data_IF_083553123932
#
_entry.id   IF_083553123932
#
_cell.length_a   1.000
_cell.length_b   1.000
_cell.length_c   1.000
_cell.angle_alpha   90.00
_cell.angle_beta   90.00
_cell.angle_gamma   90.00
#
_symmetry.space_group_name_H-M   'P 1'
#
loop_
_entity.id
_entity.type
_entity.pdbx_description
1 polymer ?
#
# COMPACT_ATOMS: atom_id res chain seq x y z
N UNK A 1 1.12 22.18 -63.60
CA UNK A 1 0.57 22.31 -65.33
C UNK A 1 -1.25 21.71 -65.12
N UNK A 2 -1.92 22.55 -65.37
CA UNK A 2 -3.20 22.15 -65.46
C UNK A 2 -3.95 21.89 -64.78
N UNK A 3 -5.11 21.88 -64.02
CA UNK A 3 -6.32 22.89 -64.21
C UNK A 3 -7.95 22.28 -64.53
N UNK A 4 -8.58 22.65 -63.75
CA UNK A 4 -9.93 22.56 -63.89
C UNK A 4 -10.64 21.67 -64.08
N UNK A 5 -12.29 21.75 -63.92
CA UNK A 5 -13.14 22.60 -63.44
C UNK A 5 -14.23 21.61 -63.11
N UNK A 6 -15.12 22.22 -62.36
CA UNK A 6 -16.51 22.05 -62.17
C UNK A 6 -17.59 21.47 -62.87
N UNK A 7 -19.06 21.19 -62.25
CA UNK A 7 -20.59 21.94 -61.89
C UNK A 7 -21.12 21.00 -62.07
N UNK A 8 -21.70 20.81 -61.32
CA UNK A 8 -23.19 21.58 -60.52
C UNK A 8 -24.34 20.21 -61.03
N UNK A 9 -25.73 20.69 -60.41
CA UNK A 9 -26.60 20.14 -61.08
C UNK A 9 -27.31 19.58 -60.02
N UNK A 10 -28.46 20.99 -59.31
CA UNK A 10 -29.55 20.54 -58.65
C UNK A 10 -30.67 19.87 -59.45
N UNK A 11 -31.51 18.96 -58.18
CA UNK A 11 -33.03 18.65 -58.73
C UNK A 11 -33.80 18.55 -57.13
N UNK A 12 -34.99 19.10 -57.41
CA UNK A 12 -36.05 18.79 -55.95
C UNK A 12 -36.70 17.52 -56.89
N UNK A 13 -37.12 17.11 -55.20
CA UNK A 13 -38.80 16.96 -55.24
C UNK A 13 -39.11 16.21 -54.01
N UNK A 14 -39.77 17.30 -53.74
CA UNK A 14 -40.78 16.99 -52.57
C UNK A 14 -41.39 15.61 -52.67
N UNK A 15 -41.71 14.64 -51.38
CA UNK A 15 -42.61 13.93 -51.17
C UNK A 15 -42.87 13.88 -49.59
N UNK A 16 -44.13 14.02 -49.14
CA UNK A 16 -44.89 13.91 -47.86
C UNK A 16 -45.17 12.53 -47.87
N UNK A 17 -44.81 12.32 -46.41
CA UNK A 17 -45.50 11.08 -45.83
C UNK A 17 -45.62 10.88 -44.41
N UNK A 18 -46.37 10.91 -43.57
CA UNK A 18 -46.45 10.75 -41.90
C UNK A 18 -46.47 9.71 -41.38
N UNK A 19 -45.95 9.61 -39.94
CA UNK A 19 -46.45 8.45 -39.55
C UNK A 19 -45.79 7.82 -38.46
N UNK A 20 -45.63 7.82 -37.45
CA UNK A 20 -44.73 6.67 -36.69
C UNK A 20 -44.14 7.15 -35.32
N UNK A 21 -44.56 7.78 -34.41
CA UNK A 21 -44.31 8.10 -32.95
C UNK A 21 -44.28 6.55 -32.24
N UNK A 22 -43.15 6.25 -31.67
CA UNK A 22 -42.82 5.49 -31.38
C UNK A 22 -42.56 6.12 -30.05
N UNK A 23 -42.87 6.13 -28.87
CA UNK A 23 -43.17 6.68 -27.53
C UNK A 23 -41.24 5.35 -26.96
N UNK A 24 -40.27 6.09 -27.57
CA UNK A 24 -39.29 5.50 -26.53
C UNK A 24 -39.36 6.25 -25.03
N UNK A 25 -39.77 4.99 -24.46
CA UNK A 25 -40.02 5.31 -22.88
C UNK A 25 -38.59 5.77 -22.16
N UNK A 26 -38.44 6.67 -21.87
CA UNK A 26 -37.28 6.84 -20.81
C UNK A 26 -37.38 5.74 -19.69
N UNK A 27 -36.68 4.85 -19.33
CA UNK A 27 -36.51 4.58 -18.02
C UNK A 27 -35.90 5.43 -17.62
N UNK A 28 -36.33 6.35 -16.49
CA UNK A 28 -35.46 6.61 -15.52
C UNK A 28 -35.04 6.44 -14.58
N UNK A 29 -34.02 5.60 -14.76
CA UNK A 29 -32.89 5.00 -13.49
C UNK A 29 -32.82 6.24 -12.15
N UNK A 30 -33.50 6.00 -11.25
CA UNK A 30 -33.37 7.26 -10.32
C UNK A 30 -31.80 7.27 -9.91
N UNK A 31 -31.30 7.97 -10.62
CA UNK A 31 -29.87 8.19 -9.79
C UNK A 31 -29.60 8.56 -8.27
N UNK A 32 -29.29 7.58 -8.03
CA UNK A 32 -29.20 7.54 -6.27
C UNK A 32 -28.18 9.01 -6.24
N UNK A 33 -28.93 9.83 -4.81
CA UNK A 33 -28.03 10.96 -5.08
C UNK A 33 -26.41 10.63 -4.32
N UNK A 34 -25.91 10.95 -4.53
CA UNK A 34 -24.26 11.15 -4.16
C UNK A 34 -24.05 10.91 -3.06
N UNK A 35 -24.60 12.00 -2.56
CA UNK A 35 -24.49 12.29 -0.84
C UNK A 35 -24.74 11.00 -0.02
N UNK A 36 -25.73 10.19 -0.73
CA UNK A 36 -26.14 9.38 0.46
C UNK A 36 -25.19 7.83 0.37
N UNK A 37 -23.88 7.62 -0.97
CA UNK A 37 -22.99 7.05 -0.41
C UNK A 37 -21.78 7.98 0.53
N UNK A 38 -21.93 9.17 0.84
CA UNK A 38 -20.79 9.99 1.41
C UNK A 38 -21.69 9.66 3.20
N UNK A 39 -23.10 9.56 3.31
CA UNK A 39 -23.38 9.19 4.15
C UNK A 39 -23.65 8.14 4.80
N UNK A 40 -23.56 6.75 3.99
CA UNK A 40 -23.27 5.66 4.21
C UNK A 40 -21.70 5.50 4.71
N UNK A 41 -20.80 5.98 4.13
CA UNK A 41 -19.29 5.89 4.75
C UNK A 41 -19.18 6.21 6.04
N UNK A 42 -20.32 7.45 6.59
CA UNK A 42 -19.89 7.90 7.92
C UNK A 42 -20.94 7.39 8.82
N UNK A 43 -21.81 6.46 8.48
CA UNK A 43 -22.58 5.62 9.53
C UNK A 43 -22.46 4.45 10.59
N UNK A 44 -21.32 3.82 9.94
CA UNK A 44 -20.29 2.74 10.79
C UNK A 44 -19.48 3.03 11.66
N UNK A 45 -20.25 4.02 12.43
CA UNK A 45 -18.65 4.49 13.57
C UNK A 45 -19.15 3.17 14.93
N UNK A 46 -17.71 2.22 14.18
CA UNK A 46 -17.22 1.57 15.30
C UNK A 46 -16.14 2.10 16.47
N UNK A 47 -15.80 2.08 17.48
CA UNK A 47 -15.09 2.89 18.17
C UNK A 47 -13.05 2.45 17.51
N UNK A 48 -12.76 2.83 17.14
CA UNK A 48 -11.20 3.19 17.27
C UNK A 48 -10.40 2.22 18.07
N UNK A 49 -10.38 0.98 17.55
CA UNK A 49 -9.47 0.24 18.52
C UNK A 49 -7.66 -0.01 17.77
N UNK A 50 -6.91 1.02 18.99
CA UNK A 50 -5.50 0.62 18.73
C UNK A 50 -5.03 -0.82 18.28
N UNK A 51 -3.42 -0.71 17.66
CA UNK A 51 -2.89 -1.81 17.36
C UNK A 51 -3.41 -2.32 16.09
N UNK A 52 -3.82 -2.08 15.05
CA UNK A 52 -4.71 -3.11 14.30
C UNK A 52 -5.02 -4.48 15.21
N UNK A 53 -6.08 -3.75 16.26
CA UNK A 53 -6.69 -5.53 17.02
C UNK A 53 -8.07 -5.83 16.24
N UNK A 54 -8.37 -6.86 15.99
CA UNK A 54 -9.36 -7.14 15.29
C UNK A 54 -9.42 -9.02 16.51
N UNK A 55 -10.81 -8.72 17.36
CA UNK A 55 -11.12 -9.38 18.49
C UNK A 55 -9.50 -9.75 19.36
N UNK A 56 -9.41 -10.90 19.67
CA UNK A 56 -8.28 -11.36 20.58
C UNK A 56 -7.15 -11.20 19.55
N UNK A 57 -6.77 -11.19 18.23
CA UNK A 57 -5.51 -11.17 17.17
C UNK A 57 -5.34 -9.76 17.18
N UNK A 58 -3.67 -9.56 16.94
CA UNK A 58 -2.94 -8.70 16.44
C UNK A 58 -2.40 -9.10 15.04
N UNK A 59 -2.60 -7.88 14.33
CA UNK A 59 -1.90 -8.00 13.24
C UNK A 59 -0.66 -6.80 13.38
N UNK A 60 0.19 -7.71 13.37
CA UNK A 60 1.27 -6.71 13.67
C UNK A 60 1.89 -5.63 11.85
N UNK A 61 2.40 -4.68 12.45
CA UNK A 61 2.69 -3.73 11.53
C UNK A 61 3.86 -4.49 10.32
N UNK A 62 3.01 -5.05 8.91
CA UNK A 62 4.46 -5.33 8.76
C UNK A 62 5.29 -4.74 7.81
N UNK A 63 6.33 -5.09 7.20
CA UNK A 63 7.44 -4.65 6.30
C UNK A 63 7.70 -4.44 5.15
N UNK A 64 7.35 -5.45 4.26
CA UNK A 64 7.40 -5.18 2.78
C UNK A 64 6.14 -4.82 2.25
N UNK A 65 5.35 -4.44 2.73
CA UNK A 65 3.96 -3.87 2.36
C UNK A 65 3.13 -3.41 3.70
N UNK A 66 2.06 -2.52 3.23
CA UNK A 66 0.80 -1.73 4.04
C UNK A 66 0.27 -2.81 4.64
N UNK A 67 -0.12 -2.97 6.19
CA UNK A 67 -0.72 -3.55 6.51
C UNK A 67 -2.12 -3.10 6.44
N UNK A 68 -3.46 -3.98 6.81
CA UNK A 68 -4.96 -3.28 6.88
C UNK A 68 -5.60 -2.65 8.32
N UNK A 69 -4.57 -2.13 8.97
CA UNK A 69 -4.90 -1.09 9.92
C UNK A 69 -5.50 -0.26 9.53
N UNK A 70 -6.09 1.13 10.25
CA UNK A 70 -6.35 2.56 10.25
C UNK A 70 -6.69 2.98 11.38
N UNK A 71 -5.23 3.87 11.70
CA UNK A 71 -4.93 4.19 13.10
C UNK A 71 -4.10 5.56 13.29
N UNK A 72 -3.87 6.10 14.19
CA UNK A 72 -3.05 6.90 14.70
C UNK A 72 -1.50 6.41 14.88
N UNK A 73 -0.65 6.72 13.66
CA UNK A 73 0.99 5.98 13.98
C UNK A 73 1.88 6.46 13.26
N UNK A 74 3.03 6.41 13.83
CA UNK A 74 4.32 7.16 13.07
C UNK A 74 4.96 5.70 13.38
N UNK A 75 5.97 5.31 11.80
CA UNK A 75 7.11 4.45 11.57
C UNK A 75 7.95 5.80 11.65
N UNK A 76 8.76 5.23 12.83
CA UNK A 76 10.52 6.28 12.65
C UNK A 76 11.42 5.56 13.64
N UNK A 77 12.47 4.96 12.79
CA UNK A 77 13.27 4.77 11.86
C UNK A 77 12.38 3.95 11.02
N UNK A 78 12.29 4.05 10.02
CA UNK A 78 11.94 2.51 8.95
C UNK A 78 13.18 2.12 8.01
N UNK A 79 14.33 1.34 8.16
CA UNK A 79 15.39 1.04 7.26
C UNK A 79 15.35 -0.39 6.78
N UNK A 80 16.39 0.10 5.92
CA UNK A 80 16.23 -1.34 4.36
C UNK A 80 17.57 -0.80 4.01
N UNK A 81 18.02 -2.48 3.65
CA UNK A 81 19.65 -1.98 2.90
C UNK A 81 19.54 -3.29 1.66
N UNK A 82 19.33 -2.86 0.70
CA UNK A 82 19.04 -4.43 -0.52
C UNK A 82 19.97 -3.89 -1.79
N UNK A 83 20.99 -5.06 -2.51
CA UNK A 83 21.15 -4.98 -3.67
C UNK A 83 19.98 -5.38 -4.62
N UNK A 84 20.17 -4.76 -5.78
CA UNK A 84 19.25 -5.32 -7.13
C UNK A 84 19.81 -5.02 -8.05
N UNK A 85 19.67 -5.71 -9.23
CA UNK A 85 19.52 -5.42 -10.23
C UNK A 85 19.17 -3.17 -11.02
N UNK A 86 20.21 -3.09 -11.20
CA UNK A 86 19.91 -1.66 -12.23
C UNK A 86 20.25 -1.13 -13.46
N UNK A 87 20.12 -0.39 -13.91
CA UNK A 87 20.93 -0.08 -15.42
C UNK A 87 22.29 -0.75 -15.29
N UNK A 88 22.91 -1.43 -16.07
CA UNK A 88 24.44 -1.31 -16.21
C UNK A 88 25.09 -2.03 -15.28
N UNK A 89 24.34 -2.19 -13.85
CA UNK A 89 25.15 -2.16 -13.00
C UNK A 89 24.40 -2.58 -11.76
N UNK A 90 24.29 -3.63 -10.84
CA UNK A 90 23.83 -4.07 -9.51
C UNK A 90 23.90 -2.95 -8.92
N UNK A 91 23.13 -2.38 -8.09
CA UNK A 91 22.86 -0.99 -6.88
C UNK A 91 22.53 -1.61 -5.42
N UNK A 92 22.84 -1.04 -4.68
CA UNK A 92 23.19 -1.46 -3.37
C UNK A 92 22.45 -0.38 -2.83
N UNK A 93 21.28 0.04 -2.53
CA UNK A 93 20.00 0.93 -1.47
C UNK A 93 20.23 0.77 -0.58
N UNK A 94 20.38 1.98 0.50
CA UNK A 94 20.51 1.26 1.78
C UNK A 94 19.64 2.74 2.07
N UNK A 95 17.83 2.63 2.73
CA UNK A 95 17.19 3.93 3.27
C UNK A 95 16.55 3.90 4.56
N UNK A 96 16.56 5.58 5.04
CA UNK A 96 16.11 5.49 6.10
C UNK A 96 14.92 6.41 6.04
N UNK A 97 13.91 5.99 6.50
CA UNK A 97 12.27 6.92 6.18
C UNK A 97 11.14 6.71 7.46
N UNK A 98 10.12 6.61 7.06
CA UNK A 98 8.84 6.82 7.68
C UNK A 98 8.10 7.33 7.42
N UNK A 99 6.90 7.02 8.18
CA UNK A 99 5.54 7.33 7.63
C UNK A 99 4.85 7.84 8.83
N UNK A 100 3.69 8.97 8.53
CA UNK A 100 3.37 9.51 10.34
C UNK A 100 1.63 9.39 9.32
N UNK A 101 0.92 8.68 10.12
CA UNK A 101 -0.59 8.23 9.55
C UNK A 101 -1.97 8.70 10.54
N UNK A 102 -3.00 9.86 10.42
CA UNK A 102 -3.61 10.19 11.24
C UNK A 102 -5.20 10.11 10.92
N UNK A 103 -5.86 9.68 11.89
CA UNK A 103 -6.82 9.48 12.15
C UNK A 103 -7.93 10.90 11.31
N UNK A 104 -8.79 10.63 10.67
CA UNK A 104 -9.87 12.21 9.75
C UNK A 104 -11.21 11.36 10.33
N UNK A 105 -11.47 10.12 10.24
CA UNK A 105 -12.70 9.84 11.04
C UNK A 105 -12.53 8.42 11.52
N UNK A 106 -13.63 7.65 12.42
CA UNK A 106 -13.29 6.51 13.32
C UNK A 106 -12.59 5.17 12.08
N UNK A 107 -12.50 5.51 10.79
CA UNK A 107 -12.32 4.30 10.08
C UNK A 107 -11.84 5.29 8.30
N UNK A 108 -11.68 6.35 8.45
CA UNK A 108 -10.84 6.55 7.36
C UNK A 108 -9.55 7.68 8.23
N UNK A 109 -8.28 7.30 7.36
CA UNK A 109 -6.85 8.15 7.95
C UNK A 109 -6.17 8.72 6.77
N UNK A 110 -5.57 9.79 6.62
CA UNK A 110 -4.41 10.17 5.98
C UNK A 110 -3.18 9.75 6.65
N UNK A 111 -2.42 9.88 5.42
CA UNK A 111 -1.03 9.54 6.04
C UNK A 111 0.13 10.40 5.20
N UNK A 112 1.64 10.14 5.12
CA UNK A 112 2.70 11.35 4.57
C UNK A 112 3.63 10.01 5.08
N UNK A 113 4.32 9.23 4.02
CA UNK A 113 5.52 8.83 3.89
C UNK A 113 6.74 9.56 3.24
N UNK A 114 8.14 9.42 3.61
CA UNK A 114 8.67 9.86 3.43
C UNK A 114 10.06 9.36 4.02
N UNK A 115 11.84 9.39 2.82
CA UNK A 115 13.04 8.90 3.65
C UNK A 115 14.05 9.54 3.29
N UNK A 116 15.13 8.82 3.33
CA UNK A 116 16.22 9.32 3.05
C UNK A 116 16.97 8.07 2.30
N UNK A 117 17.47 8.09 1.21
CA UNK A 117 18.22 7.31 0.47
C UNK A 117 20.00 7.55 0.21
N UNK A 118 20.66 6.61 0.28
CA UNK A 118 21.50 6.20 -0.18
C UNK A 118 21.82 5.08 -1.22
N UNK A 119 22.43 5.75 -2.21
CA UNK A 119 22.52 4.41 -3.71
C UNK A 119 23.63 4.21 -4.01
N UNK A 120 24.01 2.96 -4.08
CA UNK A 120 25.58 2.96 -4.43
C UNK A 120 25.41 2.13 -5.95
N UNK A 121 26.21 2.42 -6.82
CA UNK A 121 26.48 1.63 -8.09
C UNK A 121 27.69 1.26 -8.47
N UNK A 122 28.79 1.06 -7.38
CA UNK A 122 30.17 0.51 -7.22
C UNK A 122 30.62 1.77 -6.91
N UNK A 123 31.57 2.57 -7.91
CA UNK A 123 32.41 3.40 -7.80
C UNK A 123 31.97 4.54 -7.89
N UNK A 124 30.26 4.77 -7.60
CA UNK A 124 29.72 5.88 -7.93
C UNK A 124 28.81 5.59 -6.60
N UNK A 125 28.24 6.87 -6.15
CA UNK A 125 27.14 7.37 -5.03
C UNK A 125 26.50 8.04 -4.98
N UNK A 126 25.04 8.49 -4.85
CA UNK A 126 24.26 9.16 -4.64
C UNK A 126 23.70 9.36 -3.25
N UNK A 127 22.95 10.72 -2.54
CA UNK A 127 22.11 10.53 -1.46
C UNK A 127 21.01 11.65 -1.56
N UNK A 128 19.93 11.85 -1.21
CA UNK A 128 19.01 12.59 -1.09
C UNK A 128 17.71 12.08 -0.49
N UNK A 129 16.76 13.08 -0.54
CA UNK A 129 15.31 12.22 -0.20
C UNK A 129 14.80 11.83 -1.41
N UNK A 130 13.99 10.79 -0.93
CA UNK A 130 13.09 9.85 -1.42
C UNK A 130 12.22 10.21 -2.02
N UNK A 131 11.06 10.06 -2.42
CA UNK A 131 9.88 10.52 -3.13
C UNK A 131 8.54 10.25 -2.00
N UNK A 132 8.40 11.46 -2.02
CA UNK A 132 7.26 11.64 -1.19
C UNK A 132 5.62 11.05 -1.40
N UNK A 133 5.37 10.42 -0.45
CA UNK A 133 3.70 9.68 -0.59
C UNK A 133 2.95 10.80 0.14
N UNK A 134 1.92 10.78 -0.28
CA UNK A 134 0.56 11.17 0.78
C UNK A 134 -0.45 9.84 0.32
N UNK A 135 -1.40 9.83 1.59
CA UNK A 135 -2.08 8.31 1.14
C UNK A 135 -3.47 8.76 1.97
N UNK A 136 -4.51 8.26 1.99
CA UNK A 136 -5.88 7.88 2.33
C UNK A 136 -6.26 6.45 2.29
N UNK A 137 -6.57 6.14 3.64
CA UNK A 137 -6.45 4.67 4.20
C UNK A 137 -8.09 4.69 4.35
N UNK A 138 -8.71 3.49 4.38
CA UNK A 138 -10.07 3.58 4.44
C UNK A 138 -10.96 1.78 4.97
N UNK A 139 -10.98 2.18 6.32
CA UNK A 139 -11.17 0.59 6.76
C UNK A 139 -12.74 0.50 6.01
N UNK A 140 -12.94 -0.83 5.32
CA UNK A 140 -13.82 -1.18 4.27
C UNK A 140 -15.11 -2.26 5.24
N UNK A 141 -14.43 -3.20 6.32
CA UNK A 141 -15.04 -4.37 7.31
C UNK A 141 -13.94 -4.88 8.10
N UNK A 142 -15.01 -4.99 9.22
CA UNK A 142 -13.88 -5.38 10.20
C UNK A 142 -15.02 -6.64 11.25
N UNK A 143 -14.76 -7.11 11.12
CA UNK A 143 -15.17 -8.78 12.29
C UNK A 143 -14.46 -9.31 13.36
N UNK A 144 -14.60 -8.72 14.30
CA UNK A 144 -14.07 -9.20 15.74
C UNK A 144 -14.33 -11.15 15.90
N UNK A 145 -15.15 -11.48 15.59
CA UNK A 145 -15.52 -12.63 15.90
C UNK A 145 -14.67 -13.57 14.87
N UNK A 146 -14.67 -13.58 13.92
CA UNK A 146 -13.88 -14.14 12.36
C UNK A 146 -12.11 -13.56 12.70
N UNK A 147 -12.01 -12.43 13.31
CA UNK A 147 -10.49 -11.90 13.03
C UNK A 147 -10.15 -11.28 11.75
N UNK A 148 -11.20 -10.82 10.81
CA UNK A 148 -10.96 -10.52 10.07
C UNK A 148 -10.87 -8.55 9.39
N UNK A 149 -10.06 -8.29 8.77
CA UNK A 149 -10.08 -6.55 8.57
C UNK A 149 -9.32 -6.59 7.35
N UNK A 150 -10.35 -5.85 6.38
CA UNK A 150 -10.10 -5.15 4.98
C UNK A 150 -10.24 -3.59 5.09
N UNK A 151 -8.99 -3.20 4.58
CA UNK A 151 -9.32 -1.93 4.20
C UNK A 151 -9.06 -1.35 2.81
N UNK A 152 -9.29 -0.01 2.04
CA UNK A 152 -8.28 -0.07 1.02
C UNK A 152 -7.75 1.77 1.16
N UNK A 153 -7.27 1.75 0.24
CA UNK A 153 -6.10 3.20 -0.03
C UNK A 153 -6.22 3.66 -1.65
N UNK A 154 -5.46 4.60 -1.30
CA UNK A 154 -5.31 5.58 -2.52
C UNK A 154 -3.90 6.45 -2.06
N UNK A 155 -2.94 5.80 -2.68
CA UNK A 155 -1.37 6.77 -2.07
C UNK A 155 -1.20 8.02 -3.73
N UNK A 156 -0.64 8.56 -3.65
CA UNK A 156 -0.38 9.91 -4.58
C UNK A 156 1.17 10.07 -4.22
N UNK A 157 2.48 9.07 -5.05
CA UNK A 157 3.48 9.86 -4.80
C UNK A 157 3.85 11.00 -5.48
N UNK A 158 4.15 11.88 -5.02
CA UNK A 158 4.88 13.24 -5.37
C UNK A 158 5.68 12.82 -6.34
N UNK A 159 5.46 13.24 -7.54
CA UNK A 159 7.00 13.53 -8.91
C UNK A 159 7.61 14.37 -8.42
N UNK A 160 8.92 14.69 -8.83
CA UNK A 160 9.84 15.83 -8.25
C UNK A 160 10.06 16.05 -6.39
N UNK A 161 9.56 15.17 -5.69
CA UNK A 161 9.33 15.42 -4.04
C UNK A 161 10.69 15.40 -3.82
N UNK A 162 11.54 14.46 -4.20
CA UNK A 162 12.75 13.72 -4.07
C UNK A 162 14.21 14.21 -4.48
N UNK A 163 15.30 13.75 -4.49
CA UNK A 163 16.16 14.13 -5.41
C UNK A 163 16.72 13.28 -6.64
N UNK A 164 16.76 13.61 -7.38
CA UNK A 164 17.24 12.85 -8.75
C UNK A 164 18.16 12.15 -8.90
N UNK A 165 19.15 12.31 -8.20
CA UNK A 165 20.28 11.48 -7.98
C UNK A 165 20.10 9.89 -7.32
N UNK A 166 19.34 9.96 -6.33
CA UNK A 166 18.19 8.33 -6.05
C UNK A 166 17.13 8.13 -6.86
N UNK A 167 16.62 8.22 -7.78
CA UNK A 167 15.89 7.99 -8.68
C UNK A 167 14.61 8.48 -8.45
N UNK A 168 14.28 9.61 -7.54
CA UNK A 168 12.62 10.17 -6.90
C UNK A 168 12.27 11.49 -7.55
N UNK A 169 13.08 11.63 -8.85
CA UNK A 169 12.53 12.65 -9.79
C UNK A 169 11.44 11.79 -10.80
N UNK A 170 10.82 11.16 -10.48
CA UNK A 170 9.99 10.72 -11.15
C UNK A 170 8.50 11.30 -11.47
N UNK A 171 7.60 11.06 -12.15
CA UNK A 171 6.59 10.91 -12.51
C UNK A 171 5.50 10.85 -11.17
N UNK A 172 4.44 11.80 -11.09
CA UNK A 172 3.41 12.06 -10.11
C UNK A 172 2.89 10.02 -10.24
N UNK A 173 2.44 9.40 -9.33
CA UNK A 173 2.10 7.97 -9.30
C UNK A 173 0.45 8.23 -8.10
N UNK A 174 -0.02 7.68 -8.92
CA UNK A 174 -1.65 6.97 -8.40
C UNK A 174 -1.53 5.87 -7.67
N UNK A 175 -1.81 5.22 -6.85
CA UNK A 175 -1.77 3.98 -5.89
C UNK A 175 -3.21 3.35 -5.48
N UNK A 176 -4.03 3.43 -6.13
CA UNK A 176 -5.17 2.36 -5.44
C UNK A 176 -4.55 1.46 -4.76
N UNK A 177 -5.29 0.72 -3.64
CA UNK A 177 -4.69 -0.95 -3.26
C UNK A 177 -5.96 -1.06 -2.53
N UNK A 178 -5.87 -2.59 -2.12
CA UNK A 178 -6.51 -2.74 -0.72
C UNK A 178 -6.00 -3.94 0.08
N UNK A 179 -6.17 -4.08 1.31
CA UNK A 179 -5.50 -4.34 2.24
C UNK A 179 -6.35 -5.46 3.23
N UNK A 180 -5.59 -6.87 3.56
CA UNK A 180 -6.48 -7.46 4.04
C UNK A 180 -6.10 -8.08 5.72
N UNK A 181 -6.14 -9.04 6.21
CA UNK A 181 -6.23 -9.47 7.36
C UNK A 181 -7.20 -10.53 7.85
N UNK A 182 -6.72 -11.75 8.51
CA UNK A 182 -7.61 -13.07 8.87
C UNK A 182 -6.42 -13.71 9.30
N UNK A 183 -7.27 -13.75 10.99
CA UNK A 183 -6.50 -14.55 11.99
C UNK A 183 -7.70 -15.98 11.66
N UNK A 184 -7.12 -16.97 12.40
CA UNK A 184 -7.93 -18.27 12.32
C UNK A 184 -7.95 -18.88 14.07
N UNK A 185 -8.31 -17.69 14.89
CA UNK A 185 -8.51 -18.25 16.31
C UNK A 185 -10.02 -18.24 16.16
N UNK A 186 -10.77 -18.29 15.36
CA UNK A 186 -11.94 -18.88 15.37
C UNK A 186 -12.27 -20.39 15.23
N UNK A 187 -11.16 -21.25 14.86
CA UNK A 187 -11.35 -22.92 14.23
C UNK A 187 -11.82 -23.07 15.28
N UNK A 188 -12.80 -24.65 14.86
CA UNK A 188 -13.29 -25.29 16.09
C UNK A 188 -11.92 -26.20 16.89
N UNK A 189 -12.42 -26.83 17.50
CA UNK A 189 -11.31 -27.22 18.73
C UNK A 189 -10.40 -28.62 18.31
N UNK A 190 -10.68 -28.98 16.91
CA UNK A 190 -10.23 -29.87 16.28
C UNK A 190 -8.86 -29.30 15.21
N UNK A 191 -9.31 -28.40 15.13
CA UNK A 191 -8.11 -27.16 14.38
C UNK A 191 -7.18 -26.27 15.11
N UNK A 192 -7.63 -26.23 16.42
CA UNK A 192 -7.39 -25.18 17.32
C UNK A 192 -5.51 -25.50 17.31
N UNK A 193 -4.91 -26.13 16.33
CA UNK A 193 -3.38 -25.78 16.22
C UNK A 193 -3.15 -24.63 15.38
N UNK A 194 -4.22 -24.68 14.11
CA UNK A 194 -3.82 -23.28 13.24
C UNK A 194 -4.55 -22.29 14.22
N UNK A 195 -4.88 -21.96 15.66
CA UNK A 195 -5.60 -20.90 15.96
C UNK A 195 -4.10 -19.76 16.23
N UNK A 196 -3.02 -19.98 16.28
CA UNK A 196 -2.02 -18.99 16.21
C UNK A 196 -1.50 -17.75 14.93
N UNK A 197 -1.85 -19.12 13.84
CA UNK A 197 -1.44 -18.64 12.58
C UNK A 197 -2.67 -17.53 12.17
N UNK A 198 -2.28 -16.53 11.49
CA UNK A 198 -3.20 -14.96 10.67
C UNK A 198 -2.08 -15.14 9.17
N UNK A 199 -3.07 -14.97 8.72
CA UNK A 199 -2.49 -14.31 7.15
C UNK A 199 -2.85 -12.32 7.37
N UNK A 200 -1.88 -11.85 6.42
CA UNK A 200 -2.15 -10.60 6.14
C UNK A 200 -1.76 -10.25 4.68
N UNK A 201 -2.29 -9.24 3.68
CA UNK A 201 -1.73 -9.23 2.93
C UNK A 201 -2.49 -7.83 2.07
N UNK A 202 -1.85 -6.95 1.26
CA UNK A 202 -1.62 -6.15 0.44
C UNK A 202 -1.75 -5.88 -1.07
N UNK A 203 -2.54 -5.76 -2.09
CA UNK A 203 -2.41 -5.41 -3.49
C UNK A 203 -2.80 -4.03 -3.80
N UNK A 204 -1.55 -3.45 -4.62
CA UNK A 204 -1.39 -1.89 -4.58
C UNK A 204 -0.95 -1.95 -6.55
N UNK A 205 -1.73 -0.50 -7.02
CA UNK A 205 -1.70 -0.99 -8.14
C UNK A 205 -0.33 1.12 -8.54
N UNK A 206 0.61 0.69 -8.87
CA UNK A 206 1.31 1.73 -8.86
C UNK A 206 0.99 2.27 -10.65
N UNK A 207 0.11 3.51 -10.85
CA UNK A 207 -0.24 4.03 -12.00
C UNK A 207 0.26 5.56 -12.16
N UNK A 208 1.84 5.29 -12.71
CA UNK A 208 2.42 6.73 -13.29
C UNK A 208 1.65 7.77 -14.00
N UNK A 209 1.41 8.57 -13.92
CA UNK A 209 0.24 9.95 -15.04
C UNK A 209 0.77 9.98 -15.91
N UNK A 210 2.37 10.17 -15.96
CA UNK A 210 2.94 10.22 -17.60
C UNK A 210 3.86 8.51 -17.71
N UNK A 211 3.93 8.58 -19.18
CA UNK A 211 4.45 7.28 -19.90
C UNK A 211 5.95 7.13 -19.37
N UNK A 212 6.52 8.49 -19.03
CA UNK A 212 8.20 8.40 -19.03
C UNK A 212 8.29 9.16 -17.68
N UNK A 213 9.59 8.31 -17.37
CA UNK A 213 10.52 9.32 -16.08
C UNK A 213 11.94 9.54 -16.64
N UNK A 214 12.41 9.68 -15.45
CA UNK A 214 13.91 10.32 -15.49
C UNK A 214 14.82 9.12 -14.15
N UNK A 215 15.65 8.30 -14.82
CA UNK A 215 16.10 6.89 -13.57
C UNK A 215 17.62 7.68 -13.34
N UNK A 216 18.01 7.44 -12.52
CA UNK A 216 19.72 7.79 -12.73
C UNK A 216 20.07 6.15 -12.60
N UNK A 217 21.45 6.49 -13.54
CA UNK A 217 21.94 5.12 -13.75
C UNK A 217 23.20 5.24 -14.18
N UNK A 218 23.80 4.02 -14.73
CA UNK A 218 25.22 3.92 -15.85
C UNK A 218 24.61 4.11 -16.99
N UNK A 219 25.45 5.07 -18.10
CA UNK A 219 24.77 5.12 -18.98
C UNK A 219 25.81 3.84 -19.72
N UNK A 220 24.98 2.80 -20.34
CA UNK A 220 25.62 1.59 -20.90
C UNK A 220 26.84 1.89 -22.06
N UNK A 221 26.77 3.09 -23.22
CA UNK A 221 27.24 3.57 -24.30
C UNK A 221 28.83 4.66 -23.40
N UNK A 222 28.71 5.63 -22.64
CA UNK A 222 29.93 6.37 -21.47
C UNK A 222 30.05 5.75 -20.36
N UNK A 223 29.67 4.79 -20.04
CA UNK A 223 29.76 3.97 -18.30
C UNK A 223 29.61 5.43 -17.56
N UNK A 224 29.28 6.32 -18.02
CA UNK A 224 28.90 7.12 -16.89
C UNK A 224 27.86 7.50 -16.15
N UNK A 225 27.45 7.95 -14.63
CA UNK A 225 26.41 7.75 -14.30
C UNK A 225 25.72 9.43 -14.43
N UNK A 226 24.51 9.34 -14.38
CA UNK A 226 23.87 10.73 -15.25
C UNK A 226 22.04 10.04 -15.47
N UNK A 227 21.66 10.89 -15.08
CA UNK A 227 19.89 10.64 -15.77
C UNK A 227 19.96 10.20 -16.71
N UNK A 228 19.08 9.31 -17.06
CA UNK A 228 18.40 8.23 -18.23
C UNK A 228 17.10 8.39 -18.25
N UNK A 229 16.17 8.76 -19.34
CA UNK A 229 15.12 8.64 -19.62
C UNK A 229 14.49 6.92 -19.65
N UNK A 230 13.54 6.83 -18.78
CA UNK A 230 12.76 5.52 -18.61
C UNK A 230 11.43 6.14 -18.84
N UNK A 231 10.85 4.27 -19.21
CA UNK A 231 9.73 4.37 -19.50
C UNK A 231 9.24 3.93 -18.24
N UNK A 232 8.37 5.27 -17.74
CA UNK A 232 7.04 4.90 -16.20
C UNK A 232 6.15 3.57 -16.86
N UNK A 233 5.96 2.71 -15.85
CA UNK A 233 4.71 1.33 -16.79
C UNK A 233 3.96 1.42 -15.11
N UNK A 234 3.21 0.92 -15.47
CA UNK A 234 2.09 0.40 -14.56
C UNK A 234 2.67 -0.87 -13.34
N UNK A 235 2.50 -0.76 -12.47
CA UNK A 235 3.42 -1.89 -11.27
C UNK A 235 2.74 -2.58 -10.37
N UNK A 236 2.28 -3.60 -10.45
CA UNK A 236 1.38 -4.22 -9.52
C UNK A 236 2.11 -4.75 -8.32
N UNK A 237 2.13 -3.84 -6.92
CA UNK A 237 2.97 -4.45 -5.64
C UNK A 237 1.93 -5.14 -4.97
N UNK A 238 2.02 -6.51 -4.60
CA UNK A 238 1.18 -7.73 -4.08
C UNK A 238 2.07 -8.19 -3.27
N UNK A 239 1.68 -8.38 -1.94
CA UNK A 239 2.21 -9.14 -1.05
C UNK A 239 1.52 -10.24 -0.08
N UNK A 240 1.40 -11.10 0.49
CA UNK A 240 0.92 -11.72 2.13
C UNK A 240 2.39 -11.92 2.71
N UNK A 241 1.49 -12.17 4.35
CA UNK A 241 2.15 -12.21 5.29
C UNK A 241 1.70 -13.71 6.05
N UNK A 242 2.36 -14.05 6.57
CA UNK A 242 1.86 -15.80 7.52
C UNK A 242 2.75 -15.06 8.65
N UNK A 243 1.93 -14.72 9.65
CA UNK A 243 2.27 -14.59 11.04
C UNK A 243 1.79 -15.47 12.36
N UNK A 244 2.68 -15.78 13.12
CA UNK A 244 2.18 -16.95 14.49
C UNK A 244 2.63 -16.06 15.47
N UNK A 245 0.61 -15.85 16.23
CA UNK A 245 1.10 -15.24 17.21
C UNK A 245 0.95 -16.17 18.69
N UNK A 246 2.14 -15.79 19.25
CA UNK A 246 2.44 -17.13 20.53
C UNK A 246 1.72 -16.38 21.84
N UNK A 247 0.65 -15.34 21.73
CA UNK A 247 -0.18 -15.40 22.54
C UNK A 247 -1.63 -16.53 22.53
N UNK A 248 -1.75 -16.98 21.64
CA UNK A 248 -2.48 -18.07 21.37
C UNK A 248 -1.31 -19.69 21.58
N UNK A 249 -0.43 -19.61 22.05
CA UNK A 249 0.04 -20.63 22.78
C UNK A 249 0.35 -21.16 24.14
N UNK A 250 -0.20 -19.77 25.13
CA UNK A 250 0.37 -19.68 26.50
C UNK A 250 -1.06 -20.18 27.36
N UNK A 251 -2.74 -20.37 26.43
CA UNK A 251 -3.58 -20.53 26.83
C UNK A 251 -4.28 -19.70 27.66
N UNK A 252 -3.55 -18.12 27.13
CA UNK A 252 -4.62 -17.09 27.64
C UNK A 252 -5.86 -16.30 27.03
N UNK A 253 -5.90 -17.62 25.67
CA UNK A 253 -6.68 -17.28 24.63
C UNK A 253 -8.30 -17.13 25.37
N UNK A 254 -8.91 -16.64 25.74
CA UNK A 254 -10.18 -16.41 25.60
C UNK A 254 -11.24 -16.28 24.60
N UNK A 255 -11.88 -16.47 23.76
CA UNK A 255 -12.58 -16.21 22.66
C UNK A 255 -13.43 -14.76 22.76
N UNK A 256 -13.14 -13.88 22.26
CA UNK A 256 -13.75 -12.70 22.21
C UNK A 256 -13.53 -11.50 23.44
N UNK A 257 -12.61 -11.85 24.19
CA UNK A 257 -11.93 -11.23 25.35
C UNK A 257 -10.39 -10.77 25.00
N UNK A 258 -9.53 -9.93 24.84
CA UNK A 258 -8.09 -9.27 25.53
C UNK A 258 -8.26 -9.31 26.61
N UNK A 259 -7.37 -9.52 27.64
CA UNK A 259 -7.12 -9.24 28.89
C UNK A 259 -7.35 -8.06 28.66
N UNK A 260 -8.18 -7.57 29.62
CA UNK A 260 -8.47 -5.95 29.76
C UNK A 260 -7.11 -5.55 30.20
N UNK A 261 -6.39 -6.11 31.27
CA UNK A 261 -4.89 -5.62 31.55
C UNK A 261 -3.73 -6.12 32.14
N UNK A 262 -3.65 -7.14 31.00
CA UNK A 262 -2.11 -8.19 30.53
C UNK A 262 -1.43 -7.14 29.40
N UNK A 263 -0.43 -6.70 29.88
CA UNK A 263 0.32 -5.98 28.81
C UNK A 263 0.72 -7.21 27.07
N UNK A 264 0.23 -6.52 25.71
CA UNK A 264 0.35 -6.96 24.88
C UNK A 264 1.43 -7.41 24.54
N UNK A 265 2.22 -7.48 25.24
CA UNK A 265 4.19 -8.08 24.84
C UNK A 265 4.58 -9.57 24.41
N UNK A 266 4.25 -9.31 22.96
CA UNK A 266 4.56 -10.68 22.37
C UNK A 266 5.45 -10.90 21.20
N UNK A 267 5.99 -11.67 21.04
CA UNK A 267 6.92 -12.05 19.37
C UNK A 267 5.98 -12.85 19.00
N UNK A 268 6.09 -12.22 17.55
CA UNK A 268 5.03 -12.48 16.35
C UNK A 268 5.95 -13.10 15.36
N UNK A 269 6.49 -14.27 14.65
CA UNK A 269 7.25 -14.89 13.81
C UNK A 269 7.06 -14.39 12.95
N UNK A 270 7.03 -14.26 11.73
CA UNK A 270 6.59 -13.86 10.57
C UNK A 270 7.46 -13.93 8.76
N UNK A 271 6.41 -14.28 7.97
CA UNK A 271 7.50 -14.69 6.74
C UNK A 271 6.43 -13.85 5.88
N UNK A 272 7.26 -12.82 4.86
CA UNK A 272 6.33 -11.60 4.11
C UNK A 272 6.92 -12.77 2.44
N UNK A 273 5.94 -12.26 1.98
CA UNK A 273 6.36 -12.57 0.54
C UNK A 273 5.73 -11.21 -0.18
N UNK A 274 6.75 -11.09 -1.04
CA UNK A 274 6.86 -9.52 -1.22
C UNK A 274 6.64 -9.91 -3.21
N UNK A 275 6.20 -9.08 -3.77
CA UNK A 275 6.01 -9.18 -5.22
C UNK A 275 5.70 -7.78 -6.45
N UNK A 276 6.98 -7.27 -6.85
CA UNK A 276 6.46 -6.04 -7.86
C UNK A 276 6.82 -6.70 -9.18
N UNK A 277 5.46 -6.33 -9.91
CA UNK A 277 5.64 -6.81 -11.12
C UNK A 277 4.96 -5.97 -12.29
N UNK A 278 5.83 -5.08 -12.45
CA UNK A 278 5.97 -3.97 -13.70
C UNK A 278 5.44 -4.44 -15.04
N UNK A 279 4.47 -3.34 -15.62
CA UNK A 279 3.76 -4.18 -16.73
C UNK A 279 4.79 -4.17 -18.11
N UNK A 280 4.77 -5.54 -18.96
CA UNK A 280 5.41 -6.12 -19.75
C UNK A 280 7.18 -6.07 -19.05
N UNK A 281 7.10 -6.61 -18.19
CA UNK A 281 8.17 -7.05 -17.16
C UNK A 281 8.43 -8.07 -16.49
N UNK A 282 10.15 -8.57 -15.87
CA UNK A 282 9.71 -9.81 -15.21
C UNK A 282 9.12 -9.10 -13.52
N UNK A 283 8.61 -10.42 -12.64
CA UNK A 283 8.17 -9.59 -11.63
C UNK A 283 9.26 -9.95 -10.81
N UNK A 284 10.22 -9.62 -9.82
CA UNK A 284 10.39 -8.92 -8.59
C UNK A 284 10.17 -9.68 -7.52
N UNK A 285 10.61 -10.87 -6.97
CA UNK A 285 9.79 -11.50 -5.58
C UNK A 285 11.33 -11.86 -4.83
N UNK A 286 10.46 -11.69 -3.57
CA UNK A 286 11.64 -11.89 -2.43
C UNK A 286 10.62 -12.52 -1.31
N UNK A 287 10.91 -13.29 -0.41
CA UNK A 287 10.50 -14.28 1.04
C UNK A 287 11.16 -13.17 1.90
N UNK A 288 10.74 -12.86 3.43
CA UNK A 288 10.98 -12.25 3.93
C UNK A 288 10.70 -12.92 5.60
N UNK A 289 11.83 -13.58 6.08
CA UNK A 289 11.49 -14.06 6.79
C UNK A 289 11.80 -12.83 8.11
N UNK A 290 10.98 -12.87 9.18
CA UNK A 290 11.43 -12.09 10.01
C UNK A 290 10.73 -12.29 11.38
N UNK A 291 11.19 -11.43 12.33
CA UNK A 291 10.73 -11.39 13.86
C UNK A 291 9.77 -9.96 14.08
N UNK A 292 8.62 -9.60 14.85
CA UNK A 292 7.86 -8.34 15.24
C UNK A 292 8.06 -8.68 16.89
N UNK A 293 8.64 -7.63 17.71
CA UNK A 293 8.01 -7.95 19.23
C UNK A 293 6.79 -6.25 18.99
N UNK A 294 5.41 -6.50 19.76
CA UNK A 294 4.52 -5.84 19.89
C UNK A 294 4.24 -5.86 21.78
N UNK A 295 4.33 -4.76 21.60
CA UNK A 295 4.21 -4.06 23.34
C UNK A 295 3.04 -2.95 22.78
N UNK A 296 2.40 -2.82 24.10
CA UNK A 296 1.08 -1.64 24.59
C UNK A 296 1.14 -0.46 23.54
N UNK A 297 2.59 0.11 23.55
CA UNK A 297 2.17 1.76 22.75
C UNK A 297 3.48 1.61 21.56
N UNK A 298 4.51 0.63 20.91
CA UNK A 298 5.53 0.28 19.94
C UNK A 298 5.23 -1.07 19.60
N UNK A 299 5.59 -1.39 18.96
CA UNK A 299 6.61 -2.38 17.79
C UNK A 299 7.81 -2.48 17.26
N UNK A 300 8.57 -3.04 17.04
CA UNK A 300 9.90 -3.43 16.78
C UNK A 300 9.80 -4.57 15.89
N UNK A 301 10.10 -4.23 14.56
CA UNK A 301 10.26 -5.64 13.55
C UNK A 301 11.43 -5.42 12.87
N UNK A 302 12.17 -6.70 12.20
CA UNK A 302 13.23 -6.82 11.68
C UNK A 302 13.26 -8.32 10.79
N UNK A 303 13.41 -7.76 10.05
CA UNK A 303 13.15 -9.50 8.60
C UNK A 303 14.95 -9.19 7.56
N UNK A 304 15.00 -10.35 7.07
CA UNK A 304 15.99 -10.63 6.24
C UNK A 304 15.45 -10.68 4.67
N UNK A 305 15.79 -10.06 4.16
CA UNK A 305 15.12 -9.94 2.72
C UNK A 305 15.95 -10.90 1.45
N UNK A 306 15.03 -11.69 1.19
CA UNK A 306 15.82 -13.35 0.55
C UNK A 306 15.22 -13.27 -0.69
N UNK A 307 15.83 -12.91 -2.09
CA UNK A 307 15.77 -13.10 -3.18
C UNK A 307 15.15 -14.29 -3.42
N UNK A 308 14.02 -14.19 -4.03
CA UNK A 308 13.71 -15.42 -5.05
C UNK A 308 13.74 -15.46 -6.31
N UNK A 309 14.03 -14.11 -6.69
CA UNK A 309 15.08 -14.53 -8.40
C UNK A 309 15.12 -13.47 -8.68
N UNK A 310 16.02 -13.01 -9.20
CA UNK A 310 17.48 -12.07 -9.77
C UNK A 310 17.17 -10.79 -10.03
N UNK A 311 15.32 -10.43 -10.12
CA UNK A 311 14.82 -9.37 -10.31
C UNK A 311 14.70 -8.36 -8.97
N UNK A 312 14.08 -10.08 -7.82
CA UNK A 312 14.11 -9.46 -6.37
C UNK A 312 15.21 -9.40 -6.16
N UNK A 313 16.72 -9.22 -6.19
CA UNK A 313 17.38 -9.41 -5.37
C UNK A 313 19.03 -9.49 -5.90
N UNK A 314 20.22 -9.31 -5.40
CA UNK A 314 21.62 -10.17 -5.58
C UNK A 314 22.04 -10.76 -4.48
N UNK A 315 22.08 -10.27 -3.34
CA UNK A 315 22.51 -10.80 -2.55
C UNK A 315 21.08 -10.54 -1.10
N UNK A 316 21.09 -11.30 0.11
CA UNK A 316 20.36 -11.29 1.20
C UNK A 316 20.57 -9.71 1.04
N UNK A 317 19.45 -9.14 1.57
CA UNK A 317 18.82 -7.75 2.47
C UNK A 317 18.63 -7.67 3.56
N UNK A 318 18.30 -6.82 4.46
CA UNK A 318 17.82 -6.33 5.66
C UNK A 318 17.07 -5.49 5.45
N UNK A 319 15.60 -5.39 6.22
CA UNK A 319 14.98 -4.55 6.90
C UNK A 319 14.99 -4.78 8.26
N UNK A 320 14.06 -3.33 8.54
CA UNK A 320 13.68 -3.22 10.41
C UNK A 320 13.06 -1.70 10.47
N UNK A 321 12.04 -1.85 11.37
CA UNK A 321 10.89 -0.69 11.66
C UNK A 321 10.78 -0.58 13.17
N UNK A 322 11.06 0.95 13.51
CA UNK A 322 10.05 1.25 14.71
C UNK A 322 8.63 1.73 14.91
N UNK A 323 7.72 1.05 14.86
CA UNK A 323 6.37 1.59 15.00
C UNK A 323 5.86 1.86 16.02
N UNK A 324 5.33 3.37 16.42
CA UNK A 324 4.60 3.64 17.33
C UNK A 324 2.86 3.72 17.10
N UNK A 325 2.60 3.39 18.49
CA UNK A 325 0.74 3.51 18.22
C UNK A 325 0.59 4.93 19.20
N UNK A 326 0.26 5.69 18.53
CA UNK A 326 0.22 7.26 19.07
C UNK A 326 -1.19 6.92 19.82
N UNK A 327 -2.11 6.83 19.23
CA UNK A 327 -3.55 6.19 20.24
C UNK A 327 -3.48 6.14 21.23
N UNK A 328 -2.04 5.28 21.78
CA UNK A 328 -1.94 4.70 23.43
C UNK A 328 -0.88 5.05 24.17
N UNK A 329 0.04 5.82 23.32
CA UNK A 329 1.49 6.68 23.64
C UNK A 329 1.03 8.05 23.87
N UNK A 330 -0.03 8.72 23.20
CA UNK A 330 -0.56 9.81 23.45
C UNK A 330 -2.07 10.03 23.37
N UNK A 331 -3.01 9.34 23.82
CA UNK A 331 -4.13 9.28 24.14
C UNK A 331 -4.82 10.91 23.85
N UNK A 332 -4.28 12.14 24.90
CA UNK A 332 -5.04 13.49 25.12
C UNK A 332 -4.91 14.06 23.70
N UNK A 333 -3.82 13.22 22.37
CA UNK A 333 -4.05 13.80 21.22
C UNK A 333 -4.83 13.12 20.28
N UNK A 334 -4.02 11.72 20.05
CA UNK A 334 -4.21 10.74 18.87
C UNK A 334 -5.85 9.94 19.35
N UNK A 335 -5.89 9.10 18.72
CA UNK A 335 -7.22 8.10 18.91
C UNK A 335 -8.47 9.15 19.13
N UNK A 336 -8.30 9.87 18.55
CA UNK A 336 -9.60 10.67 18.84
C UNK A 336 -9.62 11.63 17.09
N UNK A 337 -10.63 11.18 16.07
CA UNK A 337 -10.78 11.26 14.92
C UNK A 337 -10.86 13.11 14.50
N UNK A 338 -9.99 13.53 13.74
CA UNK A 338 -9.76 15.10 13.63
C UNK A 338 -11.70 16.01 13.30
N UNK A 339 -12.17 14.37 12.68
CA UNK A 339 -13.29 15.35 12.09
C UNK A 339 -14.36 14.50 12.45
N UNK A 340 -14.49 14.23 14.09
CA UNK A 340 -15.76 13.95 14.81
C UNK A 340 -16.27 14.54 14.80
N UNK A 341 -17.93 14.22 14.30
CA UNK A 341 -19.36 15.26 14.61
C UNK A 341 -19.09 15.55 16.76
#
# INVERSE_FOLDING_TARGET
>A
MFTHDRMAGASRRRGDQRAGRVLAGDQCVPGWPRWLLIVAMVALSHAAQAHGIVGNRVFPGTLAFDDPAVMDELILPAVSSLKHPGEGVDVTDNRIGGSFTRLLTSTLAFGIESGWMHRNWGPSQRSGLDTTTLGLKGLLYKNELHEVMISAGLGWGIGSSGAQGVSANNPDTLQPGIFFGKGFGDLPESLSWLRPIAVTGAVTLEHPMVGSGTNFGIDPGTGQLGPMLSRAVDTLHWGFAIQYSTYYLTGRYTPGKLPKNEPLHQFIPLVEFAFDTPRGEKTAATMNPGLAYVADTWQIAAEAIVPLNSEGGRTIGVRAHLFLFLDDLIPAVFGKPLLSP
#
